data_IF_408317213352
#
_entry.id   IF_408317213352
#
_cell.length_a   1.000
_cell.length_b   1.000
_cell.length_c   1.000
_cell.angle_alpha   90.00
_cell.angle_beta   90.00
_cell.angle_gamma   90.00
#
_symmetry.space_group_name_H-M   'P 1'
#
loop_
_entity.id
_entity.type
_entity.pdbx_description
1 polymer ?
#
# COMPACT_ATOMS: atom_id res chain seq x y z
N UNK A 1 1.01 -26.84 8.53
CA UNK A 1 0.72 -26.27 6.88
C UNK A 1 1.77 -25.05 7.17
N UNK A 2 2.56 -24.47 6.52
CA UNK A 2 3.21 -23.06 6.75
C UNK A 2 2.10 -21.91 6.62
N UNK A 3 1.82 -21.29 7.36
CA UNK A 3 1.07 -19.82 7.43
C UNK A 3 1.89 -18.65 6.95
N UNK A 4 2.31 -19.17 5.55
CA UNK A 4 2.62 -17.95 4.49
C UNK A 4 2.73 -16.41 4.87
N UNK A 5 2.87 -15.55 5.61
CA UNK A 5 2.69 -14.42 5.65
C UNK A 5 2.04 -14.20 4.23
N UNK A 6 1.15 -13.13 4.56
CA UNK A 6 0.36 -12.41 2.96
C UNK A 6 1.75 -11.41 2.35
N UNK A 7 1.65 -11.30 1.17
CA UNK A 7 2.72 -10.11 0.34
C UNK A 7 1.87 -9.04 0.34
N UNK A 8 3.21 -8.21 0.20
CA UNK A 8 1.93 -6.70 0.22
C UNK A 8 3.14 -5.39 -0.72
N UNK A 9 2.47 -4.88 -1.44
CA UNK A 9 2.48 -3.39 -2.25
C UNK A 9 2.75 -2.38 -1.13
N UNK A 10 3.46 -1.41 -0.69
CA UNK A 10 3.93 -0.48 0.36
C UNK A 10 4.38 0.39 -0.52
N UNK A 11 3.23 1.82 0.14
CA UNK A 11 3.28 3.05 -0.71
C UNK A 11 3.17 3.98 0.34
N UNK A 12 4.21 4.54 0.39
CA UNK A 12 5.03 5.26 1.53
C UNK A 12 5.62 6.15 1.09
N UNK A 13 6.29 7.41 1.63
CA UNK A 13 7.42 8.70 1.48
C UNK A 13 8.20 8.13 1.22
N UNK A 14 8.95 8.79 0.38
CA UNK A 14 10.53 8.55 0.27
C UNK A 14 11.49 9.01 1.36
N UNK A 15 11.31 8.70 2.51
CA UNK A 15 12.57 9.11 3.28
C UNK A 15 12.37 7.75 4.47
N UNK A 16 14.21 7.28 4.50
CA UNK A 16 14.25 6.16 4.97
C UNK A 16 13.60 5.16 6.07
N UNK A 17 13.99 6.52 7.10
CA UNK A 17 12.99 5.95 8.11
C UNK A 17 11.86 5.78 8.57
N UNK A 18 10.81 6.70 7.73
CA UNK A 18 9.77 6.19 7.80
C UNK A 18 9.52 5.18 6.32
N UNK A 19 9.70 4.63 6.03
CA UNK A 19 9.47 3.34 4.89
C UNK A 19 10.56 2.30 6.07
N UNK A 20 11.25 2.24 6.58
CA UNK A 20 11.53 1.35 7.94
C UNK A 20 10.27 0.83 8.76
N UNK A 21 9.77 2.15 9.25
CA UNK A 21 8.84 1.85 10.29
C UNK A 21 7.50 1.34 9.82
N UNK A 22 7.00 2.19 8.16
CA UNK A 22 6.05 1.22 7.55
C UNK A 22 6.44 -0.20 7.44
N UNK A 23 7.75 -0.52 6.97
CA UNK A 23 8.00 -2.15 6.65
C UNK A 23 7.88 -2.80 8.46
N UNK A 24 8.44 -2.28 9.48
CA UNK A 24 8.11 -2.62 10.69
C UNK A 24 6.62 -3.06 10.84
N UNK A 25 5.65 -2.29 11.24
CA UNK A 25 4.63 -2.03 10.80
C UNK A 25 3.85 -3.38 10.28
N UNK A 26 4.31 -3.47 9.22
CA UNK A 26 3.87 -4.18 8.13
C UNK A 26 3.82 -5.78 8.57
N UNK A 27 5.44 -6.09 9.17
CA UNK A 27 6.03 -7.03 9.63
C UNK A 27 5.17 -7.75 10.67
N UNK A 28 4.94 -7.05 11.89
CA UNK A 28 4.11 -7.07 13.15
C UNK A 28 2.53 -7.55 12.42
N UNK A 29 1.90 -6.76 11.56
CA UNK A 29 1.07 -7.42 10.97
C UNK A 29 0.97 -8.43 10.22
N UNK A 30 1.89 -9.34 10.05
CA UNK A 30 2.25 -10.76 8.94
C UNK A 30 2.20 -10.27 7.80
N UNK A 31 2.06 -9.08 7.02
CA UNK A 31 2.55 -8.61 5.80
C UNK A 31 4.27 -9.04 5.39
N UNK A 32 4.61 -9.07 4.31
CA UNK A 32 6.36 -9.24 3.79
C UNK A 32 5.98 -8.62 2.70
N UNK A 33 6.58 -7.36 2.56
CA UNK A 33 7.04 -6.17 1.74
C UNK A 33 7.68 -6.53 0.47
N UNK A 34 7.19 -6.99 -0.48
CA UNK A 34 7.58 -7.55 -1.78
C UNK A 34 8.52 -6.08 -3.02
N UNK A 35 7.65 -4.98 -3.07
CA UNK A 35 7.38 -3.98 -3.54
C UNK A 35 7.41 -2.82 -2.75
N UNK A 36 8.18 -1.42 -2.97
CA UNK A 36 8.05 -0.30 -2.21
C UNK A 36 7.74 0.88 -3.58
N UNK A 37 6.93 1.67 -3.39
CA UNK A 37 6.54 3.25 -4.56
C UNK A 37 6.42 3.89 -3.51
N UNK A 38 7.43 5.02 -3.86
CA UNK A 38 7.48 6.14 -2.93
C UNK A 38 6.82 7.57 -3.64
N UNK A 39 6.20 7.90 -2.71
CA UNK A 39 5.30 9.10 -3.60
C UNK A 39 4.92 10.31 -2.18
N UNK A 40 5.78 11.62 -2.55
CA UNK A 40 5.78 12.37 -1.79
C UNK A 40 4.46 13.44 -1.38
N UNK A 41 3.08 13.33 -2.35
CA UNK A 41 2.14 13.30 -1.46
C UNK A 41 1.20 12.60 -1.54
N UNK A 42 0.70 11.86 -0.34
CA UNK A 42 -0.26 10.87 0.37
C UNK A 42 -1.35 11.57 0.56
N UNK A 43 -2.05 12.87 0.48
CA UNK A 43 -3.11 13.16 1.56
C UNK A 43 -4.07 14.14 0.24
N UNK A 44 -3.67 14.27 -0.96
CA UNK A 44 -4.17 15.06 -1.41
C UNK A 44 -4.88 14.86 -2.55
N UNK A 45 -5.10 13.14 -3.49
CA UNK A 45 -5.57 13.08 -4.79
C UNK A 45 -6.76 12.04 -4.55
N UNK A 46 -7.50 11.76 -5.79
CA UNK A 46 -8.77 11.04 -5.89
C UNK A 46 -8.32 9.58 -5.80
N UNK A 47 -6.77 9.46 -5.25
CA UNK A 47 -6.68 7.72 -5.53
C UNK A 47 -5.41 7.61 -3.73
N UNK A 48 -5.61 8.85 -2.96
CA UNK A 48 -4.08 9.11 -1.89
C UNK A 48 -3.09 9.62 -2.92
N UNK A 49 -2.39 9.16 -4.11
CA UNK A 49 -1.85 9.51 -4.90
C UNK A 49 -2.47 9.86 -6.25
N UNK A 50 -1.40 10.91 -7.47
CA UNK A 50 -1.53 11.32 -8.61
C UNK A 50 -1.96 10.07 -9.14
N UNK A 51 -3.13 10.45 -10.51
CA UNK A 51 -3.58 9.26 -11.29
C UNK A 51 -2.03 8.50 -11.58
N UNK A 52 -1.30 9.39 -12.81
CA UNK A 52 -0.43 8.68 -13.24
C UNK A 52 0.71 7.46 -12.21
N UNK A 53 1.08 7.49 -10.72
CA UNK A 53 1.20 7.19 -9.76
C UNK A 53 0.25 5.62 -9.58
N UNK A 54 -1.14 6.06 -9.93
CA UNK A 54 -2.15 5.04 -9.41
C UNK A 54 -1.62 3.98 -10.70
N UNK A 55 -1.88 4.64 -12.18
CA UNK A 55 -1.51 3.53 -12.92
C UNK A 55 -0.07 2.59 -12.92
N UNK A 56 1.12 3.54 -12.60
CA UNK A 56 2.02 2.52 -12.36
C UNK A 56 1.91 1.82 -11.48
N UNK A 57 1.15 2.01 -10.31
CA UNK A 57 0.99 0.72 -9.04
C UNK A 57 0.14 -0.35 -9.57
N UNK A 58 -0.80 0.10 -10.53
CA UNK A 58 -1.67 -1.17 -11.47
C UNK A 58 -0.58 -1.74 -12.27
N UNK A 59 0.47 -1.64 -12.70
CA UNK A 59 0.96 -2.72 -13.46
C UNK A 59 1.68 -3.17 -12.90
N UNK A 60 2.39 -2.64 -11.44
CA UNK A 60 3.33 -3.52 -10.59
C UNK A 60 2.03 -4.03 -9.50
N UNK A 61 1.36 -4.50 -9.45
CA UNK A 61 0.55 -5.12 -9.26
C UNK A 61 0.03 -6.28 -10.14
N UNK A 62 -0.41 -6.06 -11.20
CA UNK A 62 0.03 -6.72 -12.59
C UNK A 62 1.00 -7.66 -12.43
N UNK A 63 1.93 -7.15 -12.77
CA UNK A 63 3.41 -8.45 -12.41
C UNK A 63 3.82 -9.04 -11.33
N UNK A 64 3.47 -8.25 -10.24
CA UNK A 64 4.15 -8.57 -9.02
C UNK A 64 3.06 -9.79 -8.18
N UNK A 65 1.66 -9.84 -8.48
CA UNK A 65 0.96 -9.67 -7.70
C UNK A 65 1.06 -9.78 -6.36
N UNK A 66 0.63 -8.96 -5.25
CA UNK A 66 0.76 -8.68 -4.25
C UNK A 66 -0.46 -9.44 -3.94
N UNK A 67 -0.58 -9.94 -2.66
CA UNK A 67 -2.29 -9.80 -2.17
C UNK A 67 -2.99 -9.05 -2.26
N UNK A 68 -1.61 -7.88 -0.85
CA UNK A 68 -2.62 -6.46 -0.76
C UNK A 68 -1.92 -5.33 -1.33
N UNK A 69 -2.19 -3.93 -1.43
CA UNK A 69 -1.56 -2.61 -1.12
C UNK A 69 -1.75 -2.45 0.04
N UNK A 70 -0.86 -2.16 1.27
CA UNK A 70 -0.34 -1.19 2.25
C UNK A 70 -0.16 0.64 1.77
N UNK A 71 -0.82 0.87 2.15
CA UNK A 71 -1.23 2.63 2.02
C UNK A 71 -0.52 3.36 3.33
N UNK A 72 0.50 3.93 3.32
CA UNK A 72 1.03 4.36 4.70
C UNK A 72 0.23 5.80 5.31
N UNK A 73 -0.94 5.72 4.88
CA UNK A 73 -1.59 7.03 5.59
C UNK A 73 -3.03 6.22 5.43
N UNK A 74 -3.77 7.63 6.50
CA UNK A 74 -4.95 7.09 6.50
C UNK A 74 -5.81 7.41 4.81
N UNK A 75 -6.81 6.45 4.52
CA UNK A 75 -7.49 7.09 3.49
C UNK A 75 -8.61 7.40 3.48
N UNK A 76 -9.70 8.22 3.20
CA UNK A 76 -10.64 8.46 2.78
C UNK A 76 -11.52 7.66 2.21
N UNK A 77 -12.79 6.64 2.53
CA UNK A 77 -13.26 6.22 1.49
C UNK A 77 -12.94 6.20 0.16
N UNK A 78 -13.74 7.51 0.05
CA UNK A 78 -13.90 7.35 -1.98
C UNK A 78 -12.52 7.05 -2.59
N UNK A 79 -10.82 7.09 -1.47
CA UNK A 79 -9.43 7.36 -2.16
C UNK A 79 -9.23 5.86 -2.34
N UNK A 80 -9.91 5.12 -1.09
CA UNK A 80 -9.41 3.61 -0.88
C UNK A 80 -10.53 2.96 -1.87
N UNK A 81 -11.70 3.08 -2.29
CA UNK A 81 -12.34 2.44 -3.12
C UNK A 81 -11.39 2.70 -4.37
N UNK A 82 -11.37 4.01 -5.13
CA UNK A 82 -10.88 4.80 -6.28
C UNK A 82 -9.45 3.69 -6.53
N UNK A 83 -8.21 3.30 -5.52
CA UNK A 83 -7.76 3.30 -5.36
C UNK A 83 -7.27 1.18 -5.34
N UNK A 84 -8.12 0.55 -4.96
CA UNK A 84 -8.75 -0.57 -5.21
C UNK A 84 -9.30 -0.98 -6.14
N UNK A 85 -10.33 -0.25 -7.08
CA UNK A 85 -10.64 -0.30 -8.38
C UNK A 85 -10.05 -0.25 -9.44
N UNK A 86 -8.77 0.82 -9.26
CA UNK A 86 -7.81 0.84 -10.33
C UNK A 86 -7.04 0.00 -10.64
N UNK A 87 -6.45 -0.74 -9.42
CA UNK A 87 -5.70 -1.67 -9.07
C UNK A 87 -5.86 -2.96 -8.83
N UNK A 88 -7.26 -2.93 -9.04
CA UNK A 88 -8.06 -4.12 -8.88
C UNK A 88 -7.29 -5.44 -7.51
N UNK A 89 -7.07 -4.88 -6.56
CA UNK A 89 -7.04 -5.68 -5.25
C UNK A 89 -7.19 -4.96 -4.29
N UNK A 90 -7.30 -5.55 -2.64
CA UNK A 90 -7.59 -4.79 -1.67
C UNK A 90 -6.82 -3.61 -1.09
N UNK A 91 -7.26 -3.01 -0.92
CA UNK A 91 -6.26 -1.73 0.03
C UNK A 91 -6.57 -1.42 1.62
N UNK A 92 -4.60 -1.69 2.17
CA UNK A 92 -5.20 -1.52 4.01
C UNK A 92 -4.02 -0.26 3.94
N UNK A 93 -5.26 0.55 4.66
CA UNK A 93 -4.38 1.82 5.12
C UNK A 93 -3.62 1.83 6.46
N UNK A 94 -3.43 2.95 6.89
CA UNK A 94 -2.43 2.89 7.94
C UNK A 94 -3.58 2.28 9.35
N UNK A 95 -4.37 2.79 9.54
CA UNK A 95 -5.50 2.69 10.27
C UNK A 95 -5.79 1.02 10.45
N UNK A 96 -6.44 0.59 9.41
CA UNK A 96 -6.31 -0.69 9.38
C UNK A 96 -5.35 -1.35 9.60
N UNK A 97 -4.37 -1.03 9.52
CA UNK A 97 -2.81 -1.94 9.52
C UNK A 97 -2.94 -2.11 10.68
N UNK A 98 -2.67 -1.28 11.93
CA UNK A 98 -2.70 -0.81 13.24
C UNK A 98 -3.64 -2.22 13.77
N UNK A 99 -4.83 -2.15 12.89
CA UNK A 99 -5.61 -2.59 13.94
C UNK A 99 -5.80 -4.86 13.78
N UNK A 100 -4.80 -4.69 12.86
CA UNK A 100 -4.51 -6.61 12.11
C UNK A 100 -3.31 -6.96 13.52
#
# INVERSE_FOLDING_TARGET
MLNSNKTALLITYPLEEVTKEAISLADAARYSIIKIVNQRNLTQSKYGIGRGKAEEVKELVEQLKPDVIIFDEVLKPSQQYNLAKVCKIDILDRERLILE
#
